data_IF_891944274814
#
_entry.id   IF_891944274814
#
_cell.length_a   1.000
_cell.length_b   1.000
_cell.length_c   1.000
_cell.angle_alpha   90.00
_cell.angle_beta   90.00
_cell.angle_gamma   90.00
#
_symmetry.space_group_name_H-M   'P 1'
#
loop_
_entity.id
_entity.type
_entity.pdbx_description
1 polymer ?
#
# COMPACT_ATOMS: atom_id res chain seq x y z
N UNK A 1 2.99 13.89 3.09
CA UNK A 1 3.69 12.34 2.17
C UNK A 1 5.07 12.60 1.80
N UNK A 2 4.92 13.48 0.54
CA UNK A 2 6.02 13.46 -0.43
C UNK A 2 6.89 14.08 0.35
N UNK A 3 6.69 14.73 0.99
CA UNK A 3 7.84 16.01 2.05
C UNK A 3 8.75 15.02 3.10
N UNK A 4 7.63 13.96 3.41
CA UNK A 4 8.66 13.16 4.67
C UNK A 4 9.42 11.92 3.97
N UNK A 5 9.10 11.75 2.62
CA UNK A 5 9.81 10.89 1.74
C UNK A 5 11.16 11.59 1.51
N UNK A 6 10.88 12.22 0.63
CA UNK A 6 12.01 13.22 0.42
C UNK A 6 12.64 13.76 2.00
N UNK A 7 12.62 13.67 3.04
CA UNK A 7 13.03 14.09 4.57
C UNK A 7 14.36 12.97 4.54
N UNK A 8 13.44 11.80 4.36
CA UNK A 8 13.84 10.42 5.01
C UNK A 8 14.93 10.06 4.12
N UNK A 9 14.56 10.41 2.70
CA UNK A 9 15.22 10.15 1.98
C UNK A 9 16.92 10.86 2.02
N UNK A 10 16.87 12.39 1.98
CA UNK A 10 18.29 13.09 2.16
C UNK A 10 18.75 13.35 3.56
N UNK A 11 17.80 12.85 4.44
CA UNK A 11 18.76 13.34 5.78
C UNK A 11 19.00 11.80 6.43
N UNK A 12 18.25 10.51 5.78
CA UNK A 12 18.36 8.82 7.25
C UNK A 12 19.27 8.33 6.06
N UNK A 13 20.65 8.87 5.36
CA UNK A 13 21.59 7.78 4.27
C UNK A 13 21.67 6.71 5.18
N UNK A 14 22.43 6.43 6.05
CA UNK A 14 22.60 4.70 6.04
C UNK A 14 21.44 3.69 6.53
N UNK A 15 20.67 4.59 8.06
CA UNK A 15 19.09 4.12 8.23
C UNK A 15 18.38 3.64 7.51
N UNK A 16 18.53 4.29 6.76
CA UNK A 16 17.21 4.02 5.73
C UNK A 16 17.53 3.75 4.10
N UNK A 17 18.57 3.95 3.74
CA UNK A 17 18.93 4.16 2.32
C UNK A 17 19.76 3.26 1.66
N UNK A 18 20.19 1.74 2.37
CA UNK A 18 20.67 0.71 1.52
C UNK A 18 19.19 -0.05 0.36
N UNK A 19 19.30 0.51 -0.95
CA UNK A 19 18.49 -0.38 -1.82
C UNK A 19 18.85 -1.63 -1.49
N UNK A 20 18.18 -2.66 -1.60
CA UNK A 20 18.03 -3.89 -1.78
C UNK A 20 18.40 -4.15 -3.14
N UNK A 21 19.03 -5.45 -3.13
CA UNK A 21 18.73 -6.18 -4.82
C UNK A 21 17.75 -5.73 -5.07
N UNK A 22 16.60 -5.36 -6.36
CA UNK A 22 15.81 -5.47 -6.61
C UNK A 22 15.21 -6.73 -7.40
N UNK A 23 14.11 -7.39 -6.75
CA UNK A 23 13.74 -7.92 -8.03
C UNK A 23 13.68 -7.96 -9.65
N UNK A 24 14.47 -8.55 -10.34
CA UNK A 24 13.90 -8.79 -11.58
C UNK A 24 13.11 -9.46 -12.25
N UNK A 25 12.03 -10.57 -11.90
CA UNK A 25 11.03 -11.38 -11.94
C UNK A 25 10.07 -11.38 -11.31
N UNK A 26 9.70 -9.95 -11.52
CA UNK A 26 7.85 -9.52 -10.90
C UNK A 26 7.07 -8.84 -11.51
N UNK A 27 6.15 -8.73 -11.14
CA UNK A 27 4.71 -7.98 -12.00
C UNK A 27 4.88 -6.87 -11.18
N UNK A 28 4.81 -5.65 -12.57
CA UNK A 28 4.18 -4.34 -11.54
C UNK A 28 3.36 -3.83 -12.69
N UNK A 29 2.45 -2.95 -11.45
CA UNK A 29 1.26 -2.29 -12.47
C UNK A 29 2.03 -0.80 -12.52
N UNK A 30 1.91 -0.24 -13.94
CA UNK A 30 2.19 1.03 -14.57
C UNK A 30 1.45 2.26 -14.05
N UNK A 31 1.16 2.76 -12.85
CA UNK A 31 0.19 3.67 -12.60
C UNK A 31 -0.26 4.78 -13.76
N UNK A 32 0.40 4.97 -14.49
CA UNK A 32 0.30 6.01 -16.21
C UNK A 32 -0.60 5.30 -16.91
N UNK A 33 -0.07 4.14 -17.01
CA UNK A 33 -0.83 3.18 -18.61
C UNK A 33 -2.26 2.26 -17.65
N UNK A 34 -1.87 1.95 -16.90
CA UNK A 34 -2.74 1.55 -15.71
C UNK A 34 -2.83 -0.20 -16.63
N UNK A 35 -1.27 -0.60 -16.64
CA UNK A 35 -1.29 -1.58 -17.39
C UNK A 35 -0.18 -2.72 -16.16
N UNK A 36 -0.35 -3.71 -16.29
CA UNK A 36 1.17 -4.72 -15.40
C UNK A 36 2.09 -4.89 -16.68
N UNK A 37 3.45 -5.05 -15.92
CA UNK A 37 4.55 -4.88 -16.35
C UNK A 37 5.80 -5.25 -16.18
N UNK A 38 6.48 -5.86 -16.66
CA UNK A 38 7.76 -6.60 -15.44
C UNK A 38 8.66 -5.87 -15.38
N UNK A 39 9.37 -6.23 -14.07
CA UNK A 39 9.88 -5.31 -13.26
C UNK A 39 11.62 -5.58 -14.09
N UNK A 40 11.85 -4.19 -13.86
CA UNK A 40 13.46 -4.56 -14.19
C UNK A 40 14.53 -3.84 -13.04
N UNK A 41 16.02 -3.61 -13.37
CA UNK A 41 16.64 -3.45 -12.15
C UNK A 41 16.45 -2.00 -11.92
N UNK A 42 16.18 -1.33 -12.71
CA UNK A 42 16.07 0.42 -12.64
C UNK A 42 14.32 0.55 -11.90
N UNK A 43 13.77 -0.85 -12.06
CA UNK A 43 12.60 -0.19 -11.32
C UNK A 43 12.51 0.34 -9.99
N UNK A 44 11.59 1.42 -9.87
CA UNK A 44 11.23 1.70 -8.72
C UNK A 44 9.96 2.13 -8.32
N UNK A 45 9.21 1.00 -7.01
CA UNK A 45 7.77 0.76 -7.04
C UNK A 45 7.51 0.81 -5.30
N UNK A 46 6.51 1.67 -5.41
CA UNK A 46 5.50 1.77 -4.25
C UNK A 46 4.78 -0.43 -4.19
N UNK A 47 4.93 -0.58 -2.74
CA UNK A 47 3.76 -1.70 -2.47
C UNK A 47 2.70 -0.53 -1.73
N UNK A 48 1.44 -2.30 -2.34
CA UNK A 48 0.17 -1.84 -1.45
C UNK A 48 0.10 -3.11 -0.67
N UNK A 49 0.00 -2.53 0.75
CA UNK A 49 -0.76 -3.61 1.57
C UNK A 49 -2.31 -3.05 2.26
N UNK A 50 -3.22 -4.18 1.91
CA UNK A 50 -4.51 -3.83 2.17
C UNK A 50 -5.30 -5.25 2.62
N UNK A 51 -6.24 -5.31 2.97
CA UNK A 51 -7.44 -6.70 3.53
C UNK A 51 -7.93 -6.79 2.46
N UNK A 52 -7.77 -7.86 1.77
CA UNK A 52 -8.94 -7.85 -0.14
C UNK A 52 -10.55 -7.57 0.79
N UNK A 53 -10.76 -8.47 2.09
CA UNK A 53 -12.37 -8.56 2.67
C UNK A 53 -12.93 -9.99 2.31
N UNK A 54 -13.71 -10.51 2.75
CA UNK A 54 -14.68 -11.55 3.04
C UNK A 54 -14.51 -12.21 1.75
N UNK A 55 -14.06 -13.09 1.11
CA UNK A 55 -14.37 -14.09 -0.18
C UNK A 55 -15.57 -13.60 -1.15
N UNK A 56 -16.60 -14.05 -0.09
CA UNK A 56 -17.88 -13.91 -0.23
C UNK A 56 -18.48 -12.62 -0.69
N UNK A 57 -18.03 -11.96 -0.79
CA UNK A 57 -17.99 -10.03 -0.85
C UNK A 57 -17.55 -9.02 -2.10
N UNK A 58 -16.36 -10.64 -2.67
CA UNK A 58 -15.30 -10.07 -3.61
C UNK A 58 -16.41 -11.02 -4.95
N UNK A 59 -16.75 -9.86 -5.64
CA UNK A 59 -17.66 -9.91 -6.82
C UNK A 59 -16.62 -9.87 -8.09
N UNK A 60 -15.31 -9.91 -8.06
CA UNK A 60 -14.83 -9.64 -9.05
C UNK A 60 -14.32 -11.31 -9.56
N UNK A 61 -14.39 -11.47 -10.86
CA UNK A 61 -14.36 -12.66 -11.08
C UNK A 61 -12.74 -12.97 -11.53
N UNK A 62 -12.10 -14.24 -11.04
CA UNK A 62 -11.20 -14.77 -10.91
C UNK A 62 -10.28 -14.68 -12.64
N UNK A 63 -10.97 -14.24 -13.50
CA UNK A 63 -10.82 -13.51 -14.62
C UNK A 63 -9.89 -12.52 -14.89
N UNK A 64 -10.28 -11.39 -13.93
CA UNK A 64 -10.33 -9.73 -13.45
C UNK A 64 -8.87 -9.36 -13.19
N UNK A 65 -8.49 -10.93 -12.11
CA UNK A 65 -7.12 -10.52 -11.61
C UNK A 65 -5.81 -11.19 -11.99
N UNK A 66 -6.01 -12.07 -12.55
CA UNK A 66 -5.10 -13.04 -13.30
C UNK A 66 -4.76 -11.70 -14.98
N UNK A 67 -3.42 -11.04 -14.56
CA UNK A 67 -3.11 -10.06 -15.17
C UNK A 67 -1.61 -10.48 -15.61
N UNK A 68 -1.74 -11.22 -17.14
CA UNK A 68 -0.50 -11.15 -17.30
C UNK A 68 0.59 -9.97 -18.12
N UNK A 69 1.37 -9.78 -17.83
CA UNK A 69 2.22 -8.72 -18.46
C UNK A 69 1.99 -8.60 -19.64
N UNK A 70 1.79 -7.10 -19.80
CA UNK A 70 0.96 -6.07 -21.31
C UNK A 70 -0.28 -6.27 -20.84
N UNK A 71 -1.18 -6.50 -19.79
CA UNK A 71 -2.42 -6.83 -19.71
C UNK A 71 -3.19 -5.42 -19.12
N UNK A 72 -4.25 -4.63 -19.63
CA UNK A 72 -4.65 -3.66 -18.70
C UNK A 72 -5.62 -3.93 -17.54
N UNK A 73 -5.70 -3.34 -16.49
CA UNK A 73 -6.22 -2.93 -15.39
C UNK A 73 -7.74 -3.21 -15.97
N UNK A 74 -8.83 -3.93 -15.04
CA UNK A 74 -10.01 -3.24 -15.17
C UNK A 74 -10.22 -2.20 -15.24
N UNK A 75 -11.49 -2.08 -15.74
CA UNK A 75 -12.07 -0.75 -15.82
C UNK A 75 -12.65 -0.10 -14.52
N UNK A 76 -13.04 -0.97 -13.75
CA UNK A 76 -13.52 -0.52 -12.19
C UNK A 76 -12.42 -1.21 -11.30
N UNK A 77 -11.42 -0.56 -10.76
CA UNK A 77 -11.11 -1.15 -9.89
C UNK A 77 -11.37 -0.75 -8.41
N UNK A 78 -10.98 -1.85 -6.99
CA UNK A 78 -11.13 -1.68 -5.75
C UNK A 78 -10.99 -0.26 -5.27
N UNK A 79 -11.87 0.55 -4.52
CA UNK A 79 -11.59 1.85 -4.43
C UNK A 79 -9.92 2.16 -3.56
N UNK A 80 -9.44 0.91 -2.57
CA UNK A 80 -8.30 1.02 -1.93
C UNK A 80 -7.09 1.04 -2.96
N UNK A 81 -7.12 0.12 -4.04
CA UNK A 81 -6.22 0.12 -5.22
C UNK A 81 -5.93 1.49 -6.39
N UNK A 82 -7.30 2.17 -6.67
CA UNK A 82 -7.47 3.25 -7.28
C UNK A 82 -6.74 4.75 -6.05
N UNK A 83 -7.07 4.44 -4.77
CA UNK A 83 -6.06 5.66 -4.34
C UNK A 83 -5.11 5.27 -4.17
N UNK A 84 -4.66 4.12 -4.25
CA UNK A 84 -3.08 3.62 -3.87
C UNK A 84 -2.30 3.97 -5.22
N UNK A 85 -3.02 3.75 -6.63
CA UNK A 85 -2.31 4.46 -7.93
C UNK A 85 -2.34 6.17 -7.44
N UNK A 86 -3.10 7.05 -7.31
CA UNK A 86 -3.17 8.11 -6.93
C UNK A 86 -1.89 8.20 -6.15
N UNK A 87 -1.78 7.95 -4.61
CA UNK A 87 -0.99 7.87 -3.52
C UNK A 87 0.43 7.95 -4.54
N UNK A 88 0.43 6.77 -5.15
CA UNK A 88 2.13 6.38 -5.72
C UNK A 88 2.28 7.54 -6.80
N UNK A 89 1.61 8.07 -7.85
CA UNK A 89 1.64 9.17 -8.15
C UNK A 89 2.16 10.64 -7.52
N UNK A 90 1.36 10.77 -6.57
CA UNK A 90 1.50 12.10 -6.01
C UNK A 90 2.82 12.11 -5.32
N UNK A 91 3.62 10.74 -4.82
CA UNK A 91 4.68 10.32 -4.38
C UNK A 91 5.41 10.81 -5.68
N UNK A 92 5.40 10.68 -6.83
CA UNK A 92 6.83 10.72 -7.87
C UNK A 92 7.16 9.27 -8.69
N UNK A 93 6.33 7.89 -7.87
CA UNK A 93 6.30 6.71 -8.41
C UNK A 93 5.64 6.22 -9.78
N UNK A 94 6.03 5.90 -10.61
CA UNK A 94 5.12 5.23 -11.63
C UNK A 94 4.68 3.88 -11.27
N UNK A 95 5.33 2.87 -10.79
CA UNK A 95 5.15 1.64 -10.13
C UNK A 95 4.47 1.33 -8.89
N UNK A 96 3.64 0.71 -9.14
CA UNK A 96 3.01 -0.11 -7.60
C UNK A 96 2.73 -1.40 -7.71
N UNK A 97 3.58 -1.78 -6.67
CA UNK A 97 2.99 -3.42 -6.52
C UNK A 97 1.51 -3.85 -5.90
N UNK A 98 0.80 -4.55 -6.54
CA UNK A 98 -0.32 -4.80 -5.24
C UNK A 98 -0.37 -6.59 -5.54
N UNK A 99 -0.77 -7.47 -4.82
CA UNK A 99 -0.92 -8.89 -4.60
C UNK A 99 -1.72 -9.20 -5.62
N UNK A 100 -2.89 -8.46 -5.78
CA UNK A 100 -3.92 -9.35 -6.52
C UNK A 100 -4.19 -9.08 -7.67
N UNK A 101 -3.18 -8.30 -8.56
CA UNK A 101 -3.06 -7.95 -9.27
C UNK A 101 -1.39 -8.54 -9.94
N UNK A 102 -0.24 -8.48 -8.86
CA UNK A 102 0.95 -8.94 -9.45
C UNK A 102 1.36 -10.19 -9.04
N UNK A 103 0.15 -10.83 -8.09
CA UNK A 103 1.01 -12.27 -8.16
C UNK A 103 -0.63 -13.29 -9.19
N UNK A 104 0.04 -13.96 -9.40
CA UNK A 104 -0.82 -15.20 -11.01
C UNK A 104 -1.79 -15.80 -9.61
N UNK A 105 -3.36 -15.86 -9.96
CA UNK A 105 -4.07 -16.32 -8.88
C UNK A 105 -4.66 -17.66 -9.10
N UNK A 106 -4.38 -17.88 -10.59
CA UNK A 106 -4.83 -19.01 -11.15
C UNK A 106 -3.67 -19.88 -11.28
N UNK A 107 -2.63 -19.94 -11.29
CA UNK A 107 -1.33 -21.02 -11.54
C UNK A 107 -0.75 -21.11 -9.87
N UNK A 108 -1.56 -22.14 -9.15
CA UNK A 108 -1.40 -22.28 -7.50
C UNK A 108 0.60 -22.54 -7.77
N UNK A 109 1.16 -23.06 -8.71
CA UNK A 109 2.40 -23.27 -8.26
C UNK A 109 3.48 -22.09 -8.49
N UNK A 110 2.87 -21.07 -9.75
CA UNK A 110 3.52 -19.85 -9.53
C UNK A 110 3.20 -18.86 -8.27
N UNK A 111 1.71 -19.02 -7.87
CA UNK A 111 1.29 -18.05 -6.56
C UNK A 111 2.50 -18.27 -5.50
N UNK A 112 2.52 -19.61 -5.05
CA UNK A 112 3.39 -20.24 -3.98
C UNK A 112 4.87 -19.88 -4.02
N UNK A 113 5.89 -19.42 -5.73
CA UNK A 113 6.42 -19.22 -5.58
C UNK A 113 6.35 -17.42 -5.40
N UNK A 114 5.80 -16.67 -5.21
CA UNK A 114 5.65 -15.52 -5.98
C UNK A 114 5.28 -15.45 -4.38
N UNK A 115 4.06 -15.97 -3.38
CA UNK A 115 4.39 -15.43 -1.77
C UNK A 115 6.04 -16.04 -1.38
N UNK A 116 6.55 -16.92 -2.17
CA UNK A 116 7.81 -16.92 -1.32
C UNK A 116 8.72 -16.10 -1.26
N UNK A 117 8.47 -14.94 -2.52
CA UNK A 117 9.25 -13.92 -2.60
C UNK A 117 8.54 -12.49 -2.11
N UNK A 118 7.53 -12.75 -1.24
CA UNK A 118 6.71 -11.53 -1.13
C UNK A 118 7.53 -10.32 0.07
N UNK A 119 8.35 -11.29 0.89
CA UNK A 119 9.75 -10.39 1.38
C UNK A 119 10.73 -9.54 0.63
N UNK A 120 11.31 -10.08 -0.29
CA UNK A 120 12.23 -9.25 -1.57
C UNK A 120 11.03 -8.40 -2.15
N UNK A 121 9.99 -8.54 -2.23
CA UNK A 121 8.98 -7.49 -2.81
C UNK A 121 9.31 -5.66 -1.76
N UNK A 122 8.54 -6.36 -1.05
CA UNK A 122 8.43 -5.50 0.57
C UNK A 122 10.05 -4.47 1.02
N UNK A 123 10.96 -5.42 0.89
CA UNK A 123 12.67 -4.50 0.87
C UNK A 123 13.18 -4.36 -0.35
N UNK A 124 12.54 -4.53 -1.22
CA UNK A 124 12.83 -3.83 -2.70
C UNK A 124 12.12 -2.46 -2.98
N UNK A 125 10.66 -2.66 -2.24
CA UNK A 125 9.95 -1.38 -2.38
C UNK A 125 10.67 0.51 -1.49
N UNK A 126 10.30 0.96 -2.08
CA UNK A 126 10.86 2.67 -1.50
C UNK A 126 9.83 2.95 -0.55
N UNK A 127 8.54 2.26 -0.65
CA UNK A 127 7.65 2.87 0.30
C UNK A 127 6.86 1.86 -0.31
N UNK A 128 5.51 1.45 1.44
CA UNK A 128 4.87 0.56 1.49
C UNK A 128 3.43 1.32 1.80
N UNK A 129 2.37 1.34 1.50
CA UNK A 129 1.22 2.15 1.97
C UNK A 129 0.66 1.02 2.13
N UNK A 130 0.23 1.31 3.66
CA UNK A 130 -0.65 0.37 4.26
C UNK A 130 -2.20 0.87 4.78
N UNK A 131 -3.10 0.61 4.52
CA UNK A 131 -4.69 0.25 4.03
C UNK A 131 -5.09 -0.02 5.95
N UNK A 132 -4.67 0.56 6.47
CA UNK A 132 -4.61 -0.34 8.06
C UNK A 132 -6.27 0.02 8.46
N UNK A 133 -7.20 0.88 7.89
CA UNK A 133 -8.60 0.57 8.37
C UNK A 133 -9.30 0.57 7.11
N UNK A 134 -10.48 -0.14 7.51
CA UNK A 134 -11.49 -0.86 6.56
C UNK A 134 -11.79 -2.52 6.43
N UNK A 135 -13.02 -2.80 6.24
CA UNK A 135 -13.09 -4.15 6.17
C UNK A 135 -12.77 -5.14 5.06
N UNK A 136 -12.19 -4.36 3.91
CA UNK A 136 -11.90 -4.91 2.58
C UNK A 136 -11.43 -3.72 1.33
N UNK A 137 -11.18 -4.51 -0.13
CA UNK A 137 -10.66 -3.43 -0.55
C UNK A 137 -11.34 -2.57 -1.07
N UNK A 138 -12.63 -2.21 -0.83
CA UNK A 138 -13.26 -1.16 -1.43
C UNK A 138 -13.53 -0.05 -0.62
N UNK A 139 -13.33 -0.12 0.61
CA UNK A 139 -13.38 0.86 1.52
C UNK A 139 -12.34 1.96 1.22
N UNK A 140 -10.98 2.20 0.78
CA UNK A 140 -10.15 2.54 0.34
C UNK A 140 -9.41 3.71 1.22
N UNK A 141 -8.59 4.85 1.05
CA UNK A 141 -7.27 5.42 1.92
C UNK A 141 -8.28 6.50 2.21
N UNK A 142 -8.07 6.22 3.33
CA UNK A 142 -8.80 8.10 4.43
C UNK A 142 -7.92 9.38 3.93
N UNK A 143 -8.91 10.26 3.10
CA UNK A 143 -8.60 11.14 2.53
C UNK A 143 -7.59 11.65 1.55
N UNK A 144 -7.82 10.52 0.69
CA UNK A 144 -7.17 9.86 -0.86
C UNK A 144 -8.71 10.16 -1.37
N UNK A 145 -8.43 10.67 -3.03
CA UNK A 145 -9.48 11.14 -4.03
C UNK A 145 -11.31 11.61 -3.39
N UNK A 146 -11.79 10.28 -3.62
CA UNK A 146 -13.36 10.37 -2.95
C UNK A 146 -13.24 10.08 -2.21
N UNK A 147 -12.74 9.53 -0.91
CA UNK A 147 -12.65 8.69 0.46
C UNK A 147 -12.47 9.94 1.26
N UNK A 148 -13.12 9.71 1.88
CA UNK A 148 -13.55 10.84 3.07
C UNK A 148 -13.26 10.35 4.54
N UNK A 149 -11.90 11.50 4.92
CA UNK A 149 -11.46 11.00 6.18
C UNK A 149 -12.59 11.44 7.34
N UNK A 150 -12.63 10.58 8.57
CA UNK A 150 -13.62 11.01 9.45
C UNK A 150 -13.04 12.12 10.19
N UNK A 151 -13.89 12.75 10.78
CA UNK A 151 -13.49 14.45 11.44
C UNK A 151 -13.17 13.76 12.42
N UNK A 152 -11.84 14.10 13.30
CA UNK A 152 -11.49 14.53 14.49
C UNK A 152 -12.80 15.85 14.83
N UNK A 153 -13.10 15.30 16.02
CA UNK A 153 -13.51 16.12 17.07
C UNK A 153 -13.08 17.19 17.57
N UNK A 154 -12.96 18.38 16.93
CA UNK A 154 -12.28 19.66 17.48
C UNK A 154 -13.15 20.27 18.42
N UNK A 155 -12.02 20.74 19.57
CA UNK A 155 -12.99 21.50 20.36
C UNK A 155 -12.27 22.86 20.47
N UNK A 156 -12.57 24.07 19.88
CA UNK A 156 -11.92 25.52 20.05
C UNK A 156 -12.39 26.11 21.49
N UNK A 157 -11.49 26.55 22.21
CA UNK A 157 -12.28 27.25 23.30
C UNK A 157 -10.51 28.43 22.95
N UNK A 158 -10.99 29.38 23.00
CA UNK A 158 -10.85 30.69 22.74
C UNK A 158 -8.84 30.98 22.20
N UNK A 159 -8.05 30.63 23.09
CA UNK A 159 -6.65 30.26 22.19
C UNK A 159 -6.63 29.32 21.80
N UNK A 160 -7.12 28.08 22.08
CA UNK A 160 -6.31 26.86 22.43
C UNK A 160 -7.53 26.21 22.15
N UNK A 161 -6.58 25.35 20.54
CA UNK A 161 -7.56 24.08 20.00
C UNK A 161 -7.36 22.66 20.43
N UNK A 162 -8.39 22.47 21.16
CA UNK A 162 -8.14 20.71 21.33
C UNK A 162 -8.65 19.90 20.26
N UNK A 163 -7.80 19.12 20.11
CA UNK A 163 -8.08 18.20 19.33
C UNK A 163 -8.15 16.68 20.20
N UNK A 164 -9.36 16.43 20.12
CA UNK A 164 -9.95 14.65 20.72
C UNK A 164 -9.22 13.98 19.72
N UNK A 165 -7.76 13.62 20.14
CA UNK A 165 -7.46 12.47 19.31
C UNK A 165 -7.36 11.21 20.34
N UNK A 166 -8.43 10.74 20.44
CA UNK A 166 -8.42 9.66 21.35
C UNK A 166 -7.05 8.50 20.95
N UNK A 167 -6.48 8.25 20.51
CA UNK A 167 -5.75 7.46 20.01
C UNK A 167 -4.19 7.55 19.59
N UNK A 168 -3.18 7.24 19.31
CA UNK A 168 -2.25 7.37 18.64
C UNK A 168 -2.03 6.53 17.61
N UNK A 169 -1.72 7.09 16.31
CA UNK A 169 -1.67 6.31 14.94
C UNK A 169 -1.11 4.41 15.56
N UNK A 170 0.06 4.55 16.29
CA UNK A 170 0.39 2.95 16.91
C UNK A 170 -0.52 2.37 17.30
N UNK A 171 -1.94 3.37 18.88
CA UNK A 171 -2.45 1.99 19.36
C UNK A 171 -3.70 1.56 17.87
N UNK A 172 -3.94 2.34 17.09
CA UNK A 172 -5.04 1.96 15.70
C UNK A 172 -4.38 0.63 15.00
N UNK A 173 -2.79 0.67 15.37
CA UNK A 173 -1.88 -0.52 13.97
C UNK A 173 -2.36 -1.48 14.82
N UNK A 174 -2.71 -1.74 16.67
CA UNK A 174 -2.18 -3.22 17.20
C UNK A 174 -4.01 -3.40 17.29
N UNK A 175 -4.86 -3.04 16.98
CA UNK A 175 -6.25 -3.02 17.15
C UNK A 175 -6.58 -3.33 15.25
N UNK A 176 -6.13 -3.05 14.41
CA UNK A 176 -6.48 -2.78 13.06
C UNK A 176 -6.46 -4.87 12.97
N UNK A 177 -7.61 -4.98 12.09
CA UNK A 177 -7.59 -6.63 11.32
C UNK A 177 -6.91 -6.94 10.46
N UNK A 178 -5.60 -5.83 10.00
CA UNK A 178 -4.48 -5.55 9.44
C UNK A 178 -3.20 -6.24 9.99
N UNK A 179 -3.38 -5.98 11.60
CA UNK A 179 -2.60 -6.18 12.55
C UNK A 179 -2.13 -7.40 13.03
N UNK A 180 -3.55 -8.05 12.97
CA UNK A 180 -4.17 -9.32 13.51
C UNK A 180 -3.57 -10.80 12.43
N UNK A 181 -3.12 -10.28 11.10
CA UNK A 181 -2.80 -11.37 10.00
C UNK A 181 -1.42 -11.66 10.52
N UNK A 182 -0.75 -13.21 10.01
CA UNK A 182 0.27 -13.81 10.03
C UNK A 182 1.64 -12.71 8.87
N UNK A 183 1.01 -12.41 8.11
CA UNK A 183 1.49 -12.02 6.77
C UNK A 183 2.06 -9.94 7.07
N UNK A 184 1.18 -9.57 7.90
CA UNK A 184 0.97 -7.93 8.46
C UNK A 184 2.65 -7.94 8.96
N UNK A 185 3.43 -9.00 9.57
CA UNK A 185 4.43 -8.20 10.16
C UNK A 185 6.01 -8.37 9.25
N UNK A 186 5.30 -9.23 7.77
CA UNK A 186 6.50 -8.82 6.80
C UNK A 186 6.44 -7.57 5.79
N UNK A 187 5.34 -7.23 5.70
CA UNK A 187 4.72 -5.92 5.37
C UNK A 187 5.26 -5.00 6.20
N UNK A 188 5.08 -5.01 7.43
CA UNK A 188 5.58 -3.69 7.91
C UNK A 188 7.24 -3.74 8.40
N UNK A 189 7.99 -4.87 9.07
CA UNK A 189 8.94 -5.22 9.54
C UNK A 189 10.02 -5.23 8.48
N UNK A 190 9.70 -5.28 6.89
CA UNK A 190 10.36 -5.45 5.82
C UNK A 190 10.64 -4.33 5.33
N UNK A 191 9.12 -3.52 5.05
CA UNK A 191 9.24 -2.24 4.63
C UNK A 191 10.50 -1.35 4.98
N UNK A 192 11.39 -0.61 4.51
CA UNK A 192 11.84 0.71 5.50
C UNK A 192 11.22 1.74 5.68
N UNK A 193 10.24 2.10 4.62
CA UNK A 193 9.53 3.24 5.15
C UNK A 193 7.70 2.96 5.09
N UNK A 194 6.75 3.36 5.68
CA UNK A 194 5.79 2.84 5.55
C UNK A 194 4.82 4.02 5.62
N UNK A 195 3.92 4.14 4.74
CA UNK A 195 2.56 5.52 4.48
C UNK A 195 1.30 5.07 5.03
N UNK A 196 1.01 4.74 6.31
CA UNK A 196 0.10 4.39 7.55
C UNK A 196 -1.19 4.79 7.00
N UNK A 197 -2.43 4.27 6.65
CA UNK A 197 -3.59 4.97 6.47
C UNK A 197 -4.71 4.63 7.47
N UNK A 198 -4.88 5.70 8.51
CA UNK A 198 -6.30 5.10 9.05
C UNK A 198 -7.51 5.75 9.32
N UNK A 199 -8.57 5.47 9.56
CA UNK A 199 -9.77 6.46 9.32
C UNK A 199 -9.52 7.82 9.64
N UNK A 200 -8.86 8.35 10.71
CA UNK A 200 -8.71 9.50 11.04
C UNK A 200 -7.64 10.22 10.67
N UNK A 201 -6.43 9.54 10.55
CA UNK A 201 -4.85 10.13 10.11
C UNK A 201 -3.97 9.45 9.27
N UNK A 202 -3.29 10.05 8.96
CA UNK A 202 -2.00 9.34 8.05
C UNK A 202 -0.94 9.40 8.58
N UNK A 203 -0.01 8.55 9.02
CA UNK A 203 1.52 8.30 9.61
C UNK A 203 2.24 8.22 8.96
N UNK A 204 3.69 8.35 8.70
CA UNK A 204 4.72 7.80 8.22
C UNK A 204 5.88 7.04 8.99
N UNK A 205 6.35 5.86 9.43
CA UNK A 205 7.62 5.60 10.01
C UNK A 205 8.67 5.15 8.97
N UNK A 206 9.70 5.61 8.89
CA UNK A 206 11.30 5.19 7.99
C UNK A 206 12.06 4.96 9.58
#
# INVERSE_FOLDING_TARGET
AKSWLQECISSHKSRCGKSATRATSMSLIDCTTKTNVEADTSSRWIALSYVWGDRLQTTMPAAETNLYVGARLPSTLPRTVEDAIVVTRQLGYRFLWVDEYCIDQQNKHKQHIQISQMDEVYRGADLTIVAATGEGKNHGLPGVNKTRRRRLNVVRLKDVTLLANSQSAPSHIWDARWFTRAWTLQEGLLSRRVLLFTNHQAAYYC
#
